data_IF_098351443970
#
_entry.id   IF_098351443970
#
_cell.length_a   1.000
_cell.length_b   1.000
_cell.length_c   1.000
_cell.angle_alpha   90.00
_cell.angle_beta   90.00
_cell.angle_gamma   90.00
#
_symmetry.space_group_name_H-M   'P 1'
#
loop_
_entity.id
_entity.type
_entity.pdbx_description
1 polymer ?
#
# COMPACT_ATOMS: atom_id res chain seq x y z
N UNK A 1 -10.67 6.49 -2.59
CA UNK A 1 -10.68 6.61 -3.53
C UNK A 1 -9.72 6.39 -4.77
N UNK A 2 -9.03 7.66 -4.78
CA UNK A 2 -7.93 7.73 -5.73
C UNK A 2 -6.90 7.27 -5.51
N UNK A 3 -6.27 6.61 -4.37
CA UNK A 3 -4.73 5.89 -4.70
C UNK A 3 -5.47 4.39 -5.21
N UNK A 4 -6.50 3.72 -4.89
CA UNK A 4 -6.55 2.20 -5.50
C UNK A 4 -6.21 2.34 -6.75
N UNK A 5 -6.63 3.23 -7.31
CA UNK A 5 -6.83 3.36 -8.84
C UNK A 5 -4.93 3.46 -9.40
N UNK A 6 -3.99 3.86 -8.69
CA UNK A 6 -3.24 4.75 -8.84
C UNK A 6 -1.79 2.97 -8.65
N UNK A 7 -2.42 2.38 -7.87
CA UNK A 7 -2.22 1.22 -7.24
C UNK A 7 -1.86 -0.04 -8.20
N UNK A 8 -3.39 0.13 -9.08
CA UNK A 8 -3.86 -1.14 -10.12
C UNK A 8 -3.04 -0.59 -11.00
N UNK A 9 -2.34 0.61 -11.89
CA UNK A 9 -2.20 1.04 -12.92
C UNK A 9 -0.37 0.37 -12.84
N UNK A 10 0.27 0.64 -11.70
CA UNK A 10 1.68 0.36 -11.77
C UNK A 10 1.86 -0.91 -12.09
N UNK A 11 1.43 -2.24 -11.75
CA UNK A 11 1.69 -3.80 -11.49
C UNK A 11 1.42 -3.97 -13.52
N UNK A 12 -0.07 -3.19 -13.88
CA UNK A 12 -0.22 -3.87 -15.29
C UNK A 12 0.98 -3.16 -16.52
N UNK A 13 1.90 -1.83 -15.82
CA UNK A 13 2.45 -1.65 -16.81
C UNK A 13 3.67 -2.06 -17.31
N UNK A 14 4.47 -3.23 -15.92
CA UNK A 14 5.10 -3.51 -15.82
C UNK A 14 4.81 -5.15 -16.13
N UNK A 15 5.35 -5.67 -17.39
CA UNK A 15 6.25 -7.27 -17.96
C UNK A 15 6.68 -8.22 -17.16
N UNK A 16 5.81 -8.25 -15.87
CA UNK A 16 6.91 -8.70 -14.81
C UNK A 16 6.33 -10.21 -15.26
N UNK A 17 6.60 -11.30 -15.79
CA UNK A 17 6.22 -12.53 -15.62
C UNK A 17 6.31 -13.29 -14.57
N UNK A 18 4.74 -12.78 -13.59
CA UNK A 18 4.72 -13.81 -12.51
C UNK A 18 2.78 -14.18 -13.02
N UNK A 19 2.68 -14.98 -13.15
CA UNK A 19 1.01 -15.53 -13.19
C UNK A 19 0.22 -15.55 -11.86
N UNK A 20 0.70 -13.93 -11.62
CA UNK A 20 -0.16 -13.67 -9.85
C UNK A 20 -1.32 -13.36 -10.55
N UNK A 21 -2.51 -13.94 -9.96
CA UNK A 21 -4.13 -13.94 -10.04
C UNK A 21 -4.69 -12.70 -10.15
N UNK A 22 -5.04 -12.03 -10.91
CA UNK A 22 -6.03 -10.53 -11.45
C UNK A 22 -6.45 -10.03 -9.40
N UNK A 23 -6.39 -11.02 -9.05
CA UNK A 23 -7.69 -11.00 -7.81
C UNK A 23 -6.46 -10.62 -7.02
N UNK A 24 -5.24 -11.21 -6.42
CA UNK A 24 -4.34 -11.14 -6.14
C UNK A 24 -3.72 -9.62 -5.91
N UNK A 25 -3.99 -9.69 -6.88
CA UNK A 25 -3.27 -7.84 -6.98
C UNK A 25 -4.70 -6.86 -6.59
N UNK A 26 -5.59 -7.08 -6.79
CA UNK A 26 -6.94 -6.34 -6.52
C UNK A 26 -7.30 -6.36 -4.86
N UNK A 27 -6.76 -7.51 -4.28
CA UNK A 27 -7.01 -7.91 -2.94
C UNK A 27 -5.65 -6.93 -2.36
N UNK A 28 -4.39 -6.74 -2.82
CA UNK A 28 -3.03 -6.46 -2.64
C UNK A 28 -3.47 -5.01 -2.38
N UNK A 29 -3.59 -4.29 -3.72
CA UNK A 29 -4.02 -2.87 -3.74
C UNK A 29 -4.62 -2.36 -2.80
N UNK A 30 -6.32 -2.93 -2.87
CA UNK A 30 -6.91 -2.69 -1.23
C UNK A 30 -6.37 -2.62 -0.40
N UNK A 31 -5.92 -3.79 0.76
CA UNK A 31 -5.05 -3.47 1.75
C UNK A 31 -4.33 -2.39 1.69
N UNK A 32 -3.08 -2.03 0.94
CA UNK A 32 -2.33 -1.26 0.86
C UNK A 32 -2.83 -0.15 1.00
N UNK A 33 -4.72 0.32 0.24
CA UNK A 33 -4.84 1.55 0.10
C UNK A 33 -5.47 1.58 1.80
N UNK A 34 -6.08 1.02 2.36
CA UNK A 34 -6.92 1.31 3.21
C UNK A 34 -5.82 1.29 4.69
N UNK A 35 -4.40 0.11 4.39
CA UNK A 35 -3.41 0.40 5.64
C UNK A 35 -2.73 1.99 5.01
N UNK A 36 -2.19 2.88 4.37
CA UNK A 36 -2.01 4.34 4.04
C UNK A 36 -3.02 4.86 4.63
N UNK A 37 -4.43 4.80 4.26
CA UNK A 37 -5.34 5.68 4.72
C UNK A 37 -5.48 5.53 6.51
N UNK A 38 -5.21 4.48 6.39
CA UNK A 38 -5.68 4.19 8.51
C UNK A 38 -4.51 4.29 8.77
N UNK A 39 -3.55 4.61 8.88
CA UNK A 39 -2.27 5.26 9.23
C UNK A 39 -2.21 7.16 9.51
N UNK A 40 -2.83 7.04 8.20
CA UNK A 40 -3.20 8.30 8.09
C UNK A 40 -3.80 9.55 8.89
N UNK A 41 -5.46 8.62 9.01
CA UNK A 41 -6.00 8.81 10.36
C UNK A 41 -5.57 8.90 11.25
N UNK A 42 -4.48 7.48 11.54
CA UNK A 42 -3.97 7.69 13.12
C UNK A 42 -3.27 8.68 13.65
N UNK A 43 -2.66 9.41 12.25
CA UNK A 43 -1.57 10.40 12.72
C UNK A 43 -2.38 11.48 12.68
N UNK A 44 -3.52 11.85 12.17
CA UNK A 44 -3.90 13.35 11.68
C UNK A 44 -4.58 13.50 13.00
N UNK A 45 -4.91 12.37 14.02
CA UNK A 45 -5.87 12.11 15.60
C UNK A 45 -4.64 12.53 16.53
N UNK A 46 -3.20 12.47 16.33
CA UNK A 46 -1.94 12.51 17.22
C UNK A 46 -0.76 12.88 16.37
N UNK A 47 -1.21 14.15 15.56
CA UNK A 47 0.18 14.53 14.47
C UNK A 47 1.17 15.53 15.46
N UNK A 48 1.27 15.95 17.05
CA UNK A 48 1.62 16.45 17.91
C UNK A 48 2.65 15.50 18.66
N UNK A 49 2.01 14.00 18.71
CA UNK A 49 3.07 13.35 19.37
C UNK A 49 3.98 11.98 18.50
N UNK A 50 3.89 12.09 16.40
CA UNK A 50 4.03 11.77 16.07
C UNK A 50 4.18 12.39 15.03
N UNK A 51 6.20 12.39 14.20
CA UNK A 51 6.00 12.76 13.03
C UNK A 51 5.72 12.64 11.59
N UNK A 52 5.55 13.28 10.50
CA UNK A 52 4.86 13.22 9.33
C UNK A 52 6.14 11.93 8.64
N UNK A 53 7.25 11.59 8.98
CA UNK A 53 8.28 11.03 8.88
C UNK A 53 8.60 9.40 9.35
N UNK A 54 7.79 9.55 10.78
CA UNK A 54 7.65 8.19 11.16
C UNK A 54 6.58 7.60 10.90
N UNK A 55 5.25 8.60 10.54
CA UNK A 55 4.11 7.86 9.43
C UNK A 55 4.28 7.55 8.37
N UNK A 56 5.21 8.08 7.81
CA UNK A 56 5.68 7.29 5.86
C UNK A 56 6.43 6.18 6.29
N UNK A 57 7.38 5.56 7.16
CA UNK A 57 7.43 4.93 7.78
C UNK A 57 6.97 3.80 7.98
N UNK A 58 5.57 3.80 8.82
CA UNK A 58 4.84 2.40 9.17
C UNK A 58 3.85 2.66 7.68
N UNK A 59 3.76 3.48 6.72
CA UNK A 59 2.93 3.33 5.44
C UNK A 59 3.94 2.58 4.40
N UNK A 60 4.87 2.69 4.54
CA UNK A 60 6.29 1.83 3.95
C UNK A 60 6.54 0.29 4.38
N UNK A 61 6.18 0.28 5.61
CA UNK A 61 6.28 -1.66 5.90
C UNK A 61 5.36 -1.81 5.88
N UNK A 62 3.75 -1.32 6.23
CA UNK A 62 2.40 -1.94 5.59
C UNK A 62 2.73 -2.30 4.00
N UNK A 63 3.31 -1.61 3.12
CA UNK A 63 3.00 -1.92 1.77
C UNK A 63 4.47 -2.75 1.29
N UNK A 64 5.16 -2.65 2.02
CA UNK A 64 6.49 -3.79 1.92
C UNK A 64 6.13 -5.61 2.25
N UNK A 65 5.01 -5.47 3.55
CA UNK A 65 4.74 -6.38 3.76
C UNK A 65 3.58 -6.87 3.44
N UNK A 66 2.62 -6.15 2.64
CA UNK A 66 1.54 -6.57 2.10
C UNK A 66 2.07 -7.30 0.35
N UNK A 67 3.43 -6.59 -0.09
CA UNK A 67 4.21 -6.85 -1.60
C UNK A 67 5.12 -8.26 -1.22
N UNK A 68 5.28 -8.68 0.10
CA UNK A 68 6.22 -9.49 -0.12
C UNK A 68 5.57 -11.19 -0.64
N UNK A 69 4.43 -11.27 -0.18
CA UNK A 69 4.07 -12.72 -1.10
C UNK A 69 3.67 -12.02 -2.80
N UNK A 70 3.96 -11.18 -3.22
CA UNK A 70 4.06 -11.06 -4.85
C UNK A 70 5.11 -11.21 -5.09
N UNK A 71 6.13 -10.32 -4.82
CA UNK A 71 7.65 -10.01 -5.06
C UNK A 71 8.57 -11.23 -5.33
N UNK A 72 8.21 -12.48 -4.65
CA UNK A 72 8.97 -13.25 -3.96
C UNK A 72 8.88 -14.36 -4.98
#
# INVERSE_FOLDING_TARGET
MVTYALLFRWPLESETTITISQEVVKTTARVISWGIFGTAIQWSRDSQGRSVEEMMQDVLLVVTASLAPIID
#
